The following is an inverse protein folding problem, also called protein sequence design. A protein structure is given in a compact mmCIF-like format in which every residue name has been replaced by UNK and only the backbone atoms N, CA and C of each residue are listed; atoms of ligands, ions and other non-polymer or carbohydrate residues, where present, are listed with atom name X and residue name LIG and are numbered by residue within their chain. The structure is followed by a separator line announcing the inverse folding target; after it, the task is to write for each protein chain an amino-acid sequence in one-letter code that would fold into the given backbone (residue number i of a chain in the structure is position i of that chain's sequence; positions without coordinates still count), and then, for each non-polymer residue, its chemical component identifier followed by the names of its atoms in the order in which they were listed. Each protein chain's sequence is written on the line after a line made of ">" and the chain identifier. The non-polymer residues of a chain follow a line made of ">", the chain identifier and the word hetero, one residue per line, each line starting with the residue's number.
data_IF_778492712835
#
_entry.id   IF_778492712835
#
_cell.length_a   1.000
_cell.length_b   1.000
_cell.length_c   1.000
_cell.angle_alpha   90.00
_cell.angle_beta   90.00
_cell.angle_gamma   90.00
#
_symmetry.space_group_name_H-M   'P 1'
#
loop_
_entity.id
_entity.type
_entity.pdbx_description
1 polymer ?
#
# COMPACT_ATOMS: atom_id res chain seq x y z
N UNK A 1 22.93 44.28 34.40
CA UNK A 1 23.11 43.76 33.15
C UNK A 1 21.60 42.98 33.11
N UNK A 2 20.80 43.24 31.74
CA UNK A 2 19.81 43.20 31.35
C UNK A 2 19.37 41.70 30.74
N UNK A 3 18.95 41.32 32.01
CA UNK A 3 17.83 39.93 31.63
C UNK A 3 17.20 39.96 30.41
N UNK A 4 17.68 39.29 29.24
CA UNK A 4 16.80 39.03 28.14
C UNK A 4 15.73 38.12 28.36
N UNK A 5 14.64 37.78 28.76
CA UNK A 5 13.88 36.80 28.83
C UNK A 5 13.99 35.66 27.30
N UNK A 6 14.57 34.84 27.06
CA UNK A 6 14.49 33.95 25.88
C UNK A 6 13.39 33.24 26.11
N UNK A 7 12.40 32.87 25.57
CA UNK A 7 11.22 32.03 25.13
C UNK A 7 11.88 31.27 24.45
N UNK A 8 11.89 29.79 25.02
CA UNK A 8 12.49 28.77 24.56
C UNK A 8 11.47 27.83 24.40
N UNK A 9 10.76 27.30 23.25
CA UNK A 9 9.95 26.43 22.69
C UNK A 9 10.48 24.98 23.14
N UNK A 10 9.91 24.45 23.66
CA UNK A 10 10.65 22.38 24.20
C UNK A 10 9.61 21.73 23.00
N UNK A 11 10.40 21.41 22.60
CA UNK A 11 9.34 20.31 21.40
C UNK A 11 9.41 18.84 22.22
N UNK A 12 8.26 18.40 22.50
CA UNK A 12 8.76 16.80 23.24
C UNK A 12 8.88 15.81 21.73
N UNK A 13 10.25 15.08 21.55
CA UNK A 13 10.41 14.18 20.76
C UNK A 13 9.34 13.58 20.37
N UNK A 14 9.23 13.42 18.97
CA UNK A 14 8.19 12.76 17.96
C UNK A 14 8.12 11.65 18.29
N UNK A 15 7.00 11.00 18.15
CA UNK A 15 6.35 9.35 18.43
C UNK A 15 7.17 8.72 17.55
N UNK A 16 7.52 9.21 16.08
CA UNK A 16 7.91 8.87 14.86
C UNK A 16 9.71 8.26 15.27
N UNK A 17 10.63 9.34 16.01
CA UNK A 17 11.93 9.53 16.54
C UNK A 17 11.91 8.10 17.94
N UNK A 18 10.60 8.77 18.86
CA UNK A 18 10.78 7.88 19.91
C UNK A 18 10.49 6.36 19.78
N UNK A 19 9.87 5.76 18.73
CA UNK A 19 9.96 4.30 18.56
C UNK A 19 11.27 3.99 18.32
N UNK A 20 11.95 4.64 17.36
CA UNK A 20 13.12 4.16 17.13
C UNK A 20 14.23 3.79 17.94
N UNK A 21 13.98 4.64 19.03
CA UNK A 21 14.99 4.55 20.39
C UNK A 21 14.19 3.36 21.30
N UNK A 22 13.31 3.49 21.23
CA UNK A 22 12.31 2.06 21.99
C UNK A 22 12.60 0.83 21.58
N UNK A 23 13.03 0.33 20.05
CA UNK A 23 13.34 -0.82 19.31
C UNK A 23 14.67 -0.89 19.70
N UNK A 24 15.67 0.40 19.58
CA UNK A 24 17.05 0.23 20.18
C UNK A 24 17.29 -0.76 21.53
N UNK A 25 16.51 -0.41 22.42
CA UNK A 25 16.47 -0.17 23.85
C UNK A 25 15.92 -1.53 24.06
N UNK A 26 14.80 -2.06 23.52
CA UNK A 26 14.29 -3.70 23.50
C UNK A 26 15.04 -4.60 23.07
N UNK A 27 15.51 -4.02 21.84
CA UNK A 27 16.60 -5.72 21.22
C UNK A 27 17.51 -5.39 21.13
N UNK A 28 18.26 -4.32 21.35
CA UNK A 28 19.96 -3.99 20.94
C UNK A 28 20.27 -3.93 19.77
N UNK A 29 19.39 -3.55 18.58
CA UNK A 29 19.56 -3.62 17.38
C UNK A 29 19.96 -2.05 17.56
N UNK A 30 21.47 -1.58 16.60
CA UNK A 30 21.62 -0.28 16.54
C UNK A 30 21.40 0.19 15.11
N UNK A 31 21.29 -0.57 14.37
CA UNK A 31 20.60 -0.05 12.58
C UNK A 31 19.14 -0.45 12.23
N UNK A 32 18.96 0.24 11.00
CA UNK A 32 17.88 -0.74 10.98
C UNK A 32 17.17 0.43 9.55
N UNK A 33 16.10 0.01 9.53
CA UNK A 33 15.17 1.32 8.78
C UNK A 33 13.88 1.42 9.10
N UNK A 34 13.64 3.45 9.41
CA UNK A 34 12.24 4.05 9.65
C UNK A 34 11.46 3.99 8.60
N UNK A 35 10.40 3.35 8.16
CA UNK A 35 9.84 3.45 7.15
C UNK A 35 8.32 4.31 7.62
N UNK A 36 8.17 4.99 6.55
CA UNK A 36 6.74 5.69 6.89
C UNK A 36 6.22 6.06 5.58
N UNK A 37 5.05 5.08 5.77
CA UNK A 37 3.79 5.37 4.70
C UNK A 37 3.31 6.38 4.18
N UNK A 38 2.53 6.51 3.31
CA UNK A 38 1.68 7.95 3.02
C UNK A 38 2.28 8.79 3.31
N UNK A 39 3.65 9.39 3.14
CA UNK A 39 4.67 10.36 3.69
C UNK A 39 3.53 11.78 2.52
N UNK A 40 3.42 11.63 1.30
CA UNK A 40 2.63 12.87 0.46
C UNK A 40 1.42 13.02 0.35
N UNK A 41 0.42 12.19 2.23
CA UNK A 41 -0.36 12.65 2.44
C UNK A 41 -0.61 13.36 3.57
N UNK A 42 0.54 13.91 4.03
CA UNK A 42 0.48 14.52 5.33
C UNK A 42 -0.02 16.15 5.23
N UNK A 43 -0.80 17.02 6.20
CA UNK A 43 -1.33 18.04 6.32
C UNK A 43 -0.12 19.12 5.60
N UNK A 44 -0.58 20.35 4.46
CA UNK A 44 0.01 21.59 4.66
C UNK A 44 1.01 22.19 5.31
N UNK A 45 0.40 21.93 6.94
CA UNK A 45 0.72 22.98 7.96
C UNK A 45 1.97 21.68 8.32
N UNK A 46 2.54 20.36 8.25
CA UNK A 46 3.11 19.59 8.53
C UNK A 46 4.30 19.43 7.45
N UNK A 47 4.09 19.40 6.16
CA UNK A 47 4.48 18.99 5.19
C UNK A 47 5.78 20.14 4.85
N UNK A 48 6.25 21.05 5.41
CA UNK A 48 7.44 21.34 5.44
C UNK A 48 8.39 20.80 7.02
N UNK A 49 8.02 20.43 7.86
CA UNK A 49 8.48 19.76 8.78
C UNK A 49 8.68 18.20 8.66
N UNK A 50 8.13 17.74 7.94
CA UNK A 50 8.48 16.35 7.44
C UNK A 50 9.67 16.67 6.08
N UNK A 51 9.23 17.53 5.24
CA UNK A 51 10.71 17.41 4.31
C UNK A 51 12.14 17.95 4.98
N UNK A 52 11.69 18.88 6.21
CA UNK A 52 13.20 18.91 7.06
C UNK A 52 13.63 17.57 7.61
N UNK A 53 12.94 16.78 8.24
CA UNK A 53 12.80 15.54 8.76
C UNK A 53 13.53 14.68 7.97
N UNK A 54 13.05 14.45 6.72
CA UNK A 54 13.58 13.21 5.47
C UNK A 54 14.73 14.03 5.37
N UNK A 55 15.30 15.63 5.00
CA UNK A 55 16.83 15.51 4.90
C UNK A 55 17.73 16.01 6.05
N UNK A 56 17.39 16.09 7.22
CA UNK A 56 18.20 16.31 8.24
C UNK A 56 17.89 15.04 9.06
N UNK A 57 16.90 14.59 9.16
CA UNK A 57 16.61 13.28 9.94
C UNK A 57 16.62 13.62 11.54
N UNK A 58 15.95 15.02 11.39
CA UNK A 58 15.58 15.58 12.93
C UNK A 58 13.82 16.44 13.29
N UNK A 59 13.65 16.10 14.53
CA UNK A 59 12.54 16.98 14.34
C UNK A 59 12.72 17.44 15.72
N UNK A 60 12.53 18.95 15.60
CA UNK A 60 12.99 19.83 16.78
C UNK A 60 14.49 19.51 17.15
N UNK A 61 14.74 19.38 18.88
CA UNK A 61 16.36 19.30 18.98
C UNK A 61 16.43 17.64 18.75
N UNK A 62 15.59 16.84 18.27
CA UNK A 62 15.85 15.12 18.39
C UNK A 62 16.20 14.27 17.07
N UNK A 63 16.85 13.93 17.03
CA UNK A 63 17.17 13.37 15.84
C UNK A 63 17.53 11.54 15.80
N UNK A 64 16.98 11.23 14.77
CA UNK A 64 17.09 9.62 14.25
C UNK A 64 18.72 9.29 14.48
N UNK A 65 19.15 8.08 15.31
CA UNK A 65 20.19 7.49 15.94
C UNK A 65 20.65 7.51 14.06
N UNK A 66 22.43 7.10 14.18
CA UNK A 66 23.42 6.54 13.02
C UNK A 66 22.85 5.22 13.40
N UNK A 67 23.30 4.74 11.92
CA UNK A 67 22.73 3.63 11.20
C UNK A 67 21.56 3.10 10.76
N UNK A 68 20.32 4.43 11.22
CA UNK A 68 19.03 4.18 11.01
C UNK A 68 18.75 4.98 9.58
N UNK A 69 17.89 4.34 8.63
CA UNK A 69 17.81 4.79 7.14
C UNK A 69 16.27 5.19 7.02
N UNK A 70 15.90 6.35 6.57
CA UNK A 70 14.44 6.55 6.58
C UNK A 70 14.21 6.62 4.75
N UNK A 71 12.72 5.56 4.96
CA UNK A 71 12.57 4.74 3.65
C UNK A 71 11.14 5.63 3.27
N UNK A 72 10.26 6.28 2.43
CA UNK A 72 9.37 6.69 2.38
C UNK A 72 8.74 5.74 1.87
N UNK A 73 7.28 5.97 1.48
CA UNK A 73 5.96 5.25 0.66
C UNK A 73 5.24 6.23 0.57
N UNK A 74 4.88 6.66 -1.05
CA UNK A 74 3.43 7.31 -1.00
C UNK A 74 3.48 6.95 -2.56
N UNK A 75 1.70 6.93 -2.53
CA UNK A 75 1.20 7.05 -3.99
C UNK A 75 0.76 8.40 -5.04
N UNK A 76 1.17 7.95 -6.19
CA UNK A 76 1.07 9.13 -7.08
C UNK A 76 -0.66 9.76 -6.71
N UNK A 77 -0.08 10.84 -7.76
CA UNK A 77 -1.56 11.69 -7.57
C UNK A 77 -2.83 11.32 -8.06
N UNK A 78 -2.55 10.01 -9.24
CA UNK A 78 -3.67 9.86 -9.78
C UNK A 78 -4.36 8.79 -9.60
N UNK A 79 -3.85 8.04 -7.90
CA UNK A 79 -4.63 7.19 -7.14
C UNK A 79 -5.21 7.86 -5.86
N UNK A 80 -5.02 9.17 -5.39
CA UNK A 80 -5.42 10.01 -4.83
C UNK A 80 -5.18 10.93 -4.57
N UNK A 81 -6.29 12.08 -4.70
CA UNK A 81 -6.52 13.16 -4.93
C UNK A 81 -5.99 14.10 -3.67
N UNK A 82 -6.27 13.92 -2.50
CA UNK A 82 -5.23 14.42 -1.08
C UNK A 82 -3.99 14.22 -1.56
N UNK A 83 -3.03 13.76 -2.26
CA UNK A 83 -1.66 13.22 -2.27
C UNK A 83 -1.17 14.94 -3.01
N UNK A 84 0.09 14.77 -2.56
CA UNK A 84 1.00 15.99 -2.58
C UNK A 84 1.69 15.67 -3.70
N UNK A 85 2.16 16.62 -4.48
CA UNK A 85 3.54 16.16 -5.76
C UNK A 85 4.60 17.06 -4.14
N UNK A 86 5.30 16.40 -4.13
CA UNK A 86 6.93 17.01 -4.11
C UNK A 86 7.73 18.07 -4.91
N UNK A 87 7.70 18.98 -4.50
CA UNK A 87 8.63 20.29 -5.68
C UNK A 87 9.71 19.33 -5.97
N UNK A 88 10.78 20.14 -6.89
CA UNK A 88 11.89 20.00 -7.20
C UNK A 88 12.97 19.70 -6.12
N UNK A 89 12.94 20.63 -5.26
CA UNK A 89 13.76 20.86 -4.15
C UNK A 89 13.74 19.29 -2.92
N UNK A 90 12.03 19.21 -2.77
CA UNK A 90 12.16 17.65 -2.66
C UNK A 90 12.53 16.21 -3.17
N UNK A 91 12.08 16.50 -4.34
CA UNK A 91 12.86 15.08 -5.18
C UNK A 91 14.44 15.29 -5.07
N UNK A 92 15.23 16.32 -4.98
CA UNK A 92 16.75 16.54 -4.77
C UNK A 92 17.32 15.69 -3.70
N UNK A 93 16.14 15.83 -2.86
CA UNK A 93 16.83 15.02 -1.61
C UNK A 93 16.94 13.52 -1.25
N UNK A 94 15.71 12.88 -1.85
CA UNK A 94 15.65 11.49 -1.79
C UNK A 94 15.88 10.42 -3.24
N UNK A 95 15.52 9.30 -3.29
CA UNK A 95 16.38 8.33 -4.21
C UNK A 95 14.94 7.88 -4.26
N UNK A 96 14.26 7.85 -5.67
CA UNK A 96 13.14 8.16 -5.85
C UNK A 96 13.05 6.48 -6.66
N UNK A 97 12.25 5.35 -6.16
CA UNK A 97 12.00 4.01 -6.74
C UNK A 97 10.34 3.97 -7.31
N UNK A 98 10.10 3.83 -8.80
CA UNK A 98 8.99 3.80 -9.05
C UNK A 98 8.91 2.38 -9.08
N UNK A 99 7.46 1.61 -8.22
CA UNK A 99 7.17 0.70 -8.02
C UNK A 99 5.83 0.10 -8.92
N UNK A 100 6.34 -0.49 -9.66
CA UNK A 100 4.66 -1.20 -10.50
C UNK A 100 4.10 -2.38 -10.13
N UNK A 101 2.95 -2.41 -10.38
CA UNK A 101 2.24 -3.77 -10.46
C UNK A 101 3.10 -5.02 -11.87
N UNK A 102 3.48 -6.18 -11.15
CA UNK A 102 4.00 -7.24 -11.98
C UNK A 102 3.52 -8.59 -11.81
N UNK A 103 2.55 -8.76 -12.83
CA UNK A 103 1.95 -10.25 -12.71
C UNK A 103 2.53 -11.34 -12.39
N UNK A 104 3.61 -12.00 -12.87
CA UNK A 104 4.84 -12.46 -13.03
C UNK A 104 5.63 -13.03 -11.37
N UNK A 105 5.79 -11.57 -11.03
CA UNK A 105 6.16 -11.80 -9.57
C UNK A 105 4.78 -11.63 -8.39
N UNK A 106 3.93 -11.00 -8.82
CA UNK A 106 2.61 -11.22 -8.15
C UNK A 106 2.15 -12.88 -8.07
N UNK A 107 2.37 -13.44 -8.97
CA UNK A 107 2.07 -14.83 -9.50
C UNK A 107 2.76 -15.82 -8.11
N UNK A 108 3.48 -15.80 -8.14
CA UNK A 108 4.94 -16.31 -7.32
C UNK A 108 4.53 -16.46 -5.72
N UNK A 109 4.10 -14.98 -5.51
CA UNK A 109 3.73 -15.08 -4.15
C UNK A 109 1.96 -15.50 -3.93
N UNK A 110 1.40 -15.18 -4.72
CA UNK A 110 -0.10 -15.82 -4.93
C UNK A 110 -0.38 -17.42 -4.66
N UNK A 111 0.92 -17.99 -5.33
CA UNK A 111 1.25 -19.34 -4.93
C UNK A 111 1.07 -19.93 -3.60
N UNK A 112 2.23 -19.02 -3.52
CA UNK A 112 2.66 -19.48 -1.96
C UNK A 112 2.07 -19.37 -0.66
N UNK A 113 1.13 -18.04 -0.94
CA UNK A 113 0.07 -17.55 -0.36
C UNK A 113 -1.57 -18.70 -0.08
N UNK A 114 -1.12 -19.27 -1.26
CA UNK A 114 -2.36 -20.39 -1.39
C UNK A 114 -3.67 -19.96 -2.29
N UNK A 115 -3.30 -18.56 -2.99
CA UNK A 115 -4.71 -18.23 -3.05
C UNK A 115 -5.80 -19.04 -4.17
N UNK A 116 -6.63 -18.57 -4.15
CA UNK A 116 -7.99 -19.50 -5.12
C UNK A 116 -7.69 -20.05 -6.39
N UNK A 117 -7.36 -20.99 -6.66
CA UNK A 117 -7.10 -21.48 -7.70
C UNK A 117 -7.67 -21.07 -9.00
N UNK A 118 -8.94 -20.77 -9.17
CA UNK A 118 -9.75 -20.20 -11.00
C UNK A 118 -9.08 -18.24 -10.80
N UNK A 119 -8.80 -17.84 -9.71
CA UNK A 119 -8.21 -16.55 -9.88
C UNK A 119 -6.97 -16.86 -10.39
N UNK A 120 -6.06 -17.80 -9.89
CA UNK A 120 -4.86 -17.91 -10.72
C UNK A 120 -4.98 -18.13 -12.09
N UNK A 121 -5.75 -19.00 -12.44
CA UNK A 121 -5.99 -19.89 -14.01
C UNK A 121 -6.80 -18.72 -14.54
N UNK A 122 -7.46 -17.68 -14.11
CA UNK A 122 -8.65 -16.82 -15.17
C UNK A 122 -7.22 -15.31 -15.75
N UNK A 123 -6.66 -14.88 -14.37
CA UNK A 123 -5.31 -14.48 -14.79
C UNK A 123 -4.27 -14.51 -15.65
N UNK A 124 -3.85 -16.06 -15.58
CA UNK A 124 -3.20 -16.85 -15.94
C UNK A 124 -3.64 -16.41 -17.59
N UNK A 125 -5.17 -16.62 -18.07
CA UNK A 125 -5.42 -16.46 -19.11
C UNK A 125 -5.92 -14.77 -19.63
N UNK A 126 -5.81 -14.08 -18.82
CA UNK A 126 -6.12 -12.39 -19.00
C UNK A 126 -5.40 -11.64 -17.81
N UNK A 127 -4.30 -11.89 -18.98
CA UNK A 127 -3.33 -11.44 -17.48
C UNK A 127 -3.58 -9.37 -17.78
N UNK A 128 -4.35 -8.69 -18.41
CA UNK A 128 -4.77 -7.55 -18.65
C UNK A 128 -5.30 -7.38 -17.21
N UNK A 129 -6.21 -8.27 -17.01
CA UNK A 129 -7.39 -7.99 -15.63
C UNK A 129 -6.46 -8.12 -14.62
N UNK A 130 -5.20 -8.28 -13.67
CA UNK A 130 -4.88 -8.13 -12.89
C UNK A 130 -4.42 -6.74 -11.90
N UNK A 131 -4.13 -5.83 -13.21
CA UNK A 131 -4.26 -4.64 -12.49
C UNK A 131 -5.02 -3.81 -13.53
N UNK A 132 -5.94 -2.67 -12.94
CA UNK A 132 -6.30 -1.72 -14.20
C UNK A 132 -6.78 -0.68 -13.03
N UNK A 133 -7.13 0.39 -13.51
CA UNK A 133 -7.04 1.84 -12.21
C UNK A 133 -7.53 3.16 -13.77
N UNK A 134 -8.84 2.63 -13.85
CA UNK A 134 -9.53 4.30 -15.19
C UNK A 134 -10.17 4.91 -13.81
N UNK A 135 -10.43 5.82 -14.65
CA UNK A 135 -10.91 6.85 -13.92
C UNK A 135 -11.84 7.89 -14.78
N UNK A 136 -13.41 7.13 -15.17
CA UNK A 136 -14.35 7.73 -16.12
C UNK A 136 -15.47 8.50 -15.26
N UNK A 137 -15.94 9.62 -16.33
CA UNK A 137 -17.37 9.92 -15.83
C UNK A 137 -18.11 9.91 -14.59
N UNK A 138 -18.37 8.30 -14.79
CA UNK A 138 -19.58 7.46 -13.91
C UNK A 138 -18.61 7.14 -12.02
N UNK A 139 -17.13 7.41 -12.65
CA UNK A 139 -16.10 6.96 -10.79
C UNK A 139 -15.18 6.43 -11.60
N UNK A 140 -14.61 5.99 -10.11
CA UNK A 140 -13.39 5.15 -10.36
C UNK A 140 -13.32 3.42 -10.85
N UNK A 141 -13.18 3.20 -12.07
CA UNK A 141 -13.21 1.52 -12.17
C UNK A 141 -11.70 0.93 -11.92
N UNK A 142 -11.78 0.34 -11.15
CA UNK A 142 -10.10 -0.66 -10.62
C UNK A 142 -10.15 -2.05 -10.25
N UNK A 143 -8.92 -2.39 -10.63
CA UNK A 143 -8.79 -3.63 -10.19
C UNK A 143 -7.93 -4.07 -9.47
N UNK A 144 -6.80 -4.32 -8.32
CA UNK A 144 -5.80 -4.58 -7.85
C UNK A 144 -5.38 -5.73 -7.37
N UNK A 145 -4.17 -5.79 -7.26
CA UNK A 145 -3.79 -6.70 -6.58
C UNK A 145 -3.82 -7.32 -4.93
N UNK A 146 -4.42 -6.30 -4.59
CA UNK A 146 -4.93 -6.55 -3.45
C UNK A 146 -6.48 -7.20 -3.54
N UNK A 147 -7.14 -6.01 -4.53
CA UNK A 147 -8.37 -6.86 -4.36
C UNK A 147 -8.75 -8.52 -5.03
N UNK A 148 -7.89 -8.97 -5.89
CA UNK A 148 -7.67 -10.39 -5.82
C UNK A 148 -6.93 -11.12 -4.66
N UNK A 149 -6.28 -10.66 -3.78
CA UNK A 149 -6.40 -11.51 -2.55
C UNK A 149 -7.23 -11.33 -1.74
N UNK A 150 -7.98 -10.39 -1.11
CA UNK A 150 -9.05 -10.39 -0.56
C UNK A 150 -10.55 -11.12 -1.20
N UNK A 151 -10.51 -11.51 -2.81
CA UNK A 151 -11.72 -12.01 -2.98
C UNK A 151 -10.70 -13.58 -3.11
N UNK A 152 -10.13 -13.64 -2.96
CA UNK A 152 -9.42 -14.69 -2.75
C UNK A 152 -9.87 -15.65 -1.40
N UNK A 153 -9.54 -14.74 -0.56
CA UNK A 153 -9.83 -15.41 0.72
C UNK A 153 -11.33 -15.81 1.30
N UNK A 154 -11.86 -14.64 0.73
CA UNK A 154 -13.33 -14.47 0.76
C UNK A 154 -14.02 -15.95 -0.17
N UNK A 155 -14.08 -15.66 -1.12
CA UNK A 155 -14.34 -16.96 -2.05
C UNK A 155 -13.71 -18.09 -1.17
N UNK A 156 -12.74 -18.66 -0.73
CA UNK A 156 -12.25 -19.99 0.14
C UNK A 156 -13.03 -19.67 1.31
N UNK A 157 -13.42 -19.08 1.54
CA UNK A 157 -13.93 -19.24 3.09
C UNK A 157 -15.61 -19.15 2.77
N UNK A 158 -16.13 -18.70 1.60
CA UNK A 158 -17.81 -19.19 0.99
C UNK A 158 -17.77 -20.68 0.63
N UNK A 159 -16.98 -21.54 -0.01
CA UNK A 159 -16.98 -22.78 -0.32
C UNK A 159 -16.71 -23.12 0.93
N UNK A 160 -16.07 -23.04 1.53
CA UNK A 160 -16.11 -23.65 2.62
C UNK A 160 -17.09 -23.86 3.72
N UNK A 161 -18.05 -22.95 3.55
CA UNK A 161 -19.11 -22.83 4.44
C UNK A 161 -20.38 -22.66 3.28
N UNK A 162 -20.48 -22.89 2.35
CA UNK A 162 -21.36 -23.24 1.18
C UNK A 162 -22.38 -22.05 1.13
N UNK A 163 -21.70 -21.16 0.61
CA UNK A 163 -22.22 -19.84 0.34
C UNK A 163 -22.19 -19.42 -0.94
N UNK A 164 -22.82 -18.76 -1.44
CA UNK A 164 -23.03 -18.48 -2.96
C UNK A 164 -21.57 -17.38 -3.19
N UNK A 165 -21.09 -17.78 -4.38
CA UNK A 165 -20.00 -16.59 -4.66
C UNK A 165 -20.30 -16.32 -5.99
N UNK A 166 -21.27 -15.57 -6.08
CA UNK A 166 -21.68 -13.93 -7.23
C UNK A 166 -21.33 -13.05 -7.57
N UNK A 167 -21.76 -12.41 -9.26
CA UNK A 167 -21.33 -11.71 -9.25
C UNK A 167 -21.51 -10.08 -8.12
N UNK A 168 -22.09 -10.28 -7.18
CA UNK A 168 -22.92 -8.90 -6.42
C UNK A 168 -21.36 -8.79 -5.49
N UNK A 169 -21.18 -10.02 -5.25
CA UNK A 169 -19.88 -10.41 -4.12
C UNK A 169 -18.57 -10.31 -4.71
N UNK A 170 -18.04 -10.51 -6.17
CA UNK A 170 -17.52 -10.03 -6.91
C UNK A 170 -17.11 -8.99 -6.73
N UNK A 171 -17.94 -7.94 -7.45
CA UNK A 171 -17.67 -6.56 -7.81
C UNK A 171 -17.51 -5.82 -6.39
N UNK A 172 -16.94 -6.42 -5.35
CA UNK A 172 -16.87 -5.86 -4.34
C UNK A 172 -15.47 -5.41 -3.79
N UNK A 173 -14.94 -6.57 -4.53
CA UNK A 173 -13.31 -6.61 -4.35
C UNK A 173 -13.12 -6.26 -5.88
N UNK A 174 -13.29 -5.99 -7.10
CA UNK A 174 -13.17 -5.77 -8.65
C UNK A 174 -14.10 -4.92 -9.14
N UNK A 175 -13.26 -3.61 -8.55
CA UNK A 175 -14.11 -2.49 -8.92
C UNK A 175 -14.48 -2.00 -10.34
N UNK A 176 -13.92 -3.04 -11.58
CA UNK A 176 -14.43 -3.40 -12.61
C UNK A 176 -15.27 -3.95 -13.14
N UNK A 177 -16.68 -3.35 -13.77
CA UNK A 177 -17.53 -4.18 -13.84
C UNK A 177 -17.27 -4.99 -14.79
N UNK A 178 -16.50 -5.14 -15.90
CA UNK A 178 -16.11 -5.72 -17.06
C UNK A 178 -15.54 -6.99 -16.65
N UNK A 179 -14.72 -6.47 -16.18
CA UNK A 179 -13.53 -7.55 -15.28
C UNK A 179 -14.39 -8.43 -14.30
N UNK A 180 -15.26 -7.71 -13.16
CA UNK A 180 -16.05 -8.40 -12.95
C UNK A 180 -16.97 -9.99 -12.97
N UNK A 181 -17.76 -9.48 -14.14
CA UNK A 181 -18.81 -9.95 -14.88
C UNK A 181 -18.01 -10.92 -15.84
N UNK A 182 -17.13 -10.94 -16.35
CA UNK A 182 -16.18 -11.96 -17.00
C UNK A 182 -15.23 -12.75 -16.11
N UNK A 183 -15.27 -12.62 -14.84
CA UNK A 183 -14.47 -12.93 -14.01
C UNK A 183 -15.70 -14.48 -12.86
N UNK A 184 -16.93 -13.77 -13.54
CA UNK A 184 -18.15 -14.28 -12.54
C UNK A 184 -18.17 -15.43 -13.23
N UNK A 185 -18.44 -15.25 -14.91
CA UNK A 185 -18.60 -16.24 -15.72
C UNK A 185 -17.95 -17.81 -15.80
N UNK A 186 -16.43 -16.98 -16.07
CA UNK A 186 -15.31 -17.81 -15.76
C UNK A 186 -15.67 -18.89 -14.22
N UNK A 187 -15.53 -18.17 -13.33
CA UNK A 187 -15.73 -18.87 -12.08
C UNK A 187 -16.57 -19.98 -11.99
N UNK A 188 -18.02 -19.90 -12.82
CA UNK A 188 -18.94 -20.67 -12.69
C UNK A 188 -18.61 -21.75 -14.11
N UNK A 189 -17.63 -21.65 -15.04
CA UNK A 189 -17.55 -22.95 -15.74
C UNK A 189 -16.32 -23.24 -14.74
N UNK A 190 -15.36 -22.52 -13.79
CA UNK A 190 -14.65 -23.44 -13.10
C UNK A 190 -15.10 -24.40 -12.39
N UNK A 191 -15.83 -24.03 -11.70
CA UNK A 191 -16.91 -25.01 -10.38
C UNK A 191 -17.47 -26.10 -11.47
N UNK A 192 -18.02 -26.12 -12.54
CA UNK A 192 -18.56 -27.00 -13.54
C UNK A 192 -17.71 -27.78 -14.04
N UNK A 193 -16.40 -27.44 -14.29
CA UNK A 193 -15.25 -28.47 -14.95
C UNK A 193 -15.00 -29.06 -13.83
N UNK A 194 -14.52 -28.44 -12.48
CA UNK A 194 -13.57 -29.24 -11.55
C UNK A 194 -15.08 -30.10 -11.21
N UNK A 195 -16.42 -30.48 -11.27
CA UNK A 195 -17.17 -31.28 -10.51
C UNK A 195 -17.08 -32.59 -11.39
N UNK A 196 -16.51 -31.99 -12.79
CA UNK A 196 -16.74 -33.18 -14.00
C UNK A 196 -15.25 -33.81 -13.65
N UNK A 197 -14.49 -33.80 -13.16
CA UNK A 197 -12.93 -34.58 -12.79
C UNK A 197 -12.81 -34.86 -11.49
N UNK A 198 -13.83 -34.94 -10.85
CA UNK A 198 -13.91 -35.77 -9.56
C UNK A 198 -14.55 -36.78 -9.93
#
# INVERSE_FOLDING_TARGET
>A
YGGEKFQVSEYTMSEIIAAVYEVMEDTGIREGILFLDEINCVSETLAPAMLQFLQYKTFGQHKVPEGWIIVTAGNPPEYNHSVREFDIASWDRVKRMDVEPDYSVWKIYAYEQGMHPAILTYLDLKKDAFYSVENTVDGKHFVTARGWEDLSQIMCLSEKKNLPVNLNLISQYVQDEQIARDFAIYYDLFKKYKNDYQ
#
